data_IF_555483959686
#
_entry.id   IF_555483959686
#
_cell.length_a   1.000
_cell.length_b   1.000
_cell.length_c   1.000
_cell.angle_alpha   90.00
_cell.angle_beta   90.00
_cell.angle_gamma   90.00
#
_symmetry.space_group_name_H-M   'P 1'
#
loop_
_entity.id
_entity.type
_entity.pdbx_description
1 polymer ?
#
# COMPACT_ATOMS: atom_id res chain seq x y z
N UNK A 1 -2.90 -57.42 30.20
CA UNK A 1 -3.15 -56.39 31.16
C UNK A 1 -2.41 -55.04 31.47
N UNK A 2 -1.35 -54.80 31.01
CA UNK A 2 -0.79 -53.89 30.64
C UNK A 2 -1.45 -52.85 29.51
N UNK A 3 -1.74 -53.47 28.55
CA UNK A 3 -2.36 -52.44 27.09
C UNK A 3 -3.75 -51.40 27.71
N UNK A 4 -4.13 -52.70 28.64
CA UNK A 4 -5.85 -51.73 28.63
C UNK A 4 -5.25 -50.45 29.79
N UNK A 5 -4.63 -50.97 30.57
CA UNK A 5 -3.95 -49.64 31.50
C UNK A 5 -3.03 -48.56 30.62
N UNK A 6 -2.63 -48.86 29.73
CA UNK A 6 -2.24 -47.70 28.98
C UNK A 6 -3.39 -46.62 28.13
N UNK A 7 -4.23 -47.89 27.80
CA UNK A 7 -5.42 -47.17 26.99
C UNK A 7 -6.43 -46.19 27.65
N UNK A 8 -6.43 -46.78 29.17
CA UNK A 8 -7.54 -45.99 30.00
C UNK A 8 -6.49 -44.43 30.43
N UNK A 9 -4.84 -45.02 30.49
CA UNK A 9 -3.95 -43.29 30.97
C UNK A 9 -4.24 -42.31 29.95
N UNK A 10 -3.95 -43.20 28.57
CA UNK A 10 -4.66 -41.81 27.34
C UNK A 10 -5.65 -41.72 27.27
N UNK A 11 -6.70 -41.89 27.40
CA UNK A 11 -8.08 -41.79 27.53
C UNK A 11 -8.21 -40.91 28.48
N UNK A 12 -7.39 -41.15 29.69
CA UNK A 12 -7.92 -40.06 30.98
C UNK A 12 -7.16 -38.95 30.50
N UNK A 13 -5.62 -38.51 29.85
CA UNK A 13 -4.82 -37.49 29.95
C UNK A 13 -5.89 -37.14 28.42
N UNK A 14 -6.46 -37.32 27.45
CA UNK A 14 -7.19 -36.84 26.68
C UNK A 14 -7.86 -36.16 27.29
N UNK A 15 -8.95 -36.44 28.06
CA UNK A 15 -10.52 -35.82 28.78
C UNK A 15 -9.91 -34.73 29.86
N UNK A 16 -8.47 -35.19 29.89
CA UNK A 16 -8.15 -33.90 31.12
C UNK A 16 -7.60 -32.96 30.51
N UNK A 17 -6.98 -32.95 29.32
CA UNK A 17 -6.62 -31.87 28.02
C UNK A 17 -7.78 -31.08 27.63
N UNK A 18 -8.42 -32.01 27.42
CA UNK A 18 -10.17 -31.30 26.65
C UNK A 18 -10.54 -30.81 27.59
N UNK A 19 -10.63 -31.03 29.08
CA UNK A 19 -11.05 -30.64 29.98
C UNK A 19 -10.74 -29.03 30.51
N UNK A 20 -9.66 -29.21 30.61
CA UNK A 20 -8.68 -28.45 30.41
C UNK A 20 -8.62 -26.96 29.58
N UNK A 21 -8.66 -27.45 28.51
CA UNK A 21 -8.87 -26.36 26.96
C UNK A 21 -9.93 -25.73 27.28
N UNK A 22 -11.41 -26.52 27.77
CA UNK A 22 -12.73 -25.71 27.90
C UNK A 22 -13.09 -25.00 29.23
N UNK A 23 -11.85 -25.45 30.25
CA UNK A 23 -11.61 -24.32 31.33
C UNK A 23 -11.09 -23.28 31.40
N UNK A 24 -10.55 -23.15 30.15
CA UNK A 24 -10.15 -21.48 29.78
C UNK A 24 -11.75 -20.51 29.61
N UNK A 25 -12.29 -19.61 30.48
CA UNK A 25 -13.21 -18.56 30.46
C UNK A 25 -13.04 -18.20 29.14
N UNK A 26 -13.83 -18.56 28.27
CA UNK A 26 -13.97 -17.75 27.09
C UNK A 26 -14.52 -15.93 27.56
N UNK A 27 -13.63 -15.47 27.39
CA UNK A 27 -13.62 -14.02 27.38
C UNK A 27 -14.01 -13.76 25.93
N UNK A 28 -15.42 -13.33 25.76
CA UNK A 28 -15.51 -12.96 24.61
C UNK A 28 -15.54 -11.42 24.11
N UNK A 29 -14.57 -11.05 23.19
CA UNK A 29 -13.83 -9.93 23.12
C UNK A 29 -15.25 -9.20 22.41
N UNK A 30 -15.67 -8.43 22.81
CA UNK A 30 -16.64 -7.36 21.39
C UNK A 30 -15.82 -6.05 21.68
N UNK A 31 -15.63 -6.05 20.21
CA UNK A 31 -14.42 -5.09 19.18
C UNK A 31 -16.38 -4.29 19.18
N UNK A 32 -16.53 -2.72 19.26
CA UNK A 32 -17.08 -2.00 18.47
C UNK A 32 -16.85 -0.99 18.04
N UNK A 33 -17.21 -1.05 16.33
CA UNK A 33 -16.61 -0.22 15.82
C UNK A 33 -17.92 0.69 14.95
N UNK A 34 -17.46 1.92 15.43
CA UNK A 34 -18.47 2.79 14.98
C UNK A 34 -18.54 3.65 13.36
N UNK A 35 -19.37 3.00 12.46
CA UNK A 35 -19.42 3.72 10.89
C UNK A 35 -19.48 5.72 11.22
N UNK A 36 -18.81 6.29 10.29
CA UNK A 36 -19.79 7.61 9.94
C UNK A 36 -21.23 7.97 10.26
N UNK A 37 -22.16 7.11 10.13
CA UNK A 37 -23.73 7.31 9.98
C UNK A 37 -24.12 6.60 11.50
N UNK A 38 -23.05 6.63 12.94
CA UNK A 38 -23.80 6.79 13.95
C UNK A 38 -24.36 4.98 14.01
N UNK A 39 -23.98 4.25 13.09
CA UNK A 39 -24.30 2.62 13.20
C UNK A 39 -23.06 1.89 14.08
N UNK A 40 -23.09 1.22 15.31
CA UNK A 40 -22.40 0.55 16.29
C UNK A 40 -22.25 -1.11 15.27
N UNK A 41 -21.13 -1.54 14.68
CA UNK A 41 -20.54 -2.67 13.95
C UNK A 41 -19.64 -3.50 15.21
N UNK A 42 -20.51 -4.65 16.12
CA UNK A 42 -20.50 -5.01 16.90
C UNK A 42 -19.93 -6.70 16.80
N UNK A 43 -18.30 -6.28 16.26
CA UNK A 43 -17.68 -8.32 16.66
C UNK A 43 -17.43 -8.69 17.45
N UNK A 44 -17.97 -9.28 18.26
CA UNK A 44 -17.78 -10.39 19.16
C UNK A 44 -16.83 -12.01 18.52
N UNK A 45 -15.24 -11.52 19.09
CA UNK A 45 -14.40 -12.82 18.82
C UNK A 45 -14.43 -13.47 19.73
N UNK A 46 -14.95 -15.04 20.08
CA UNK A 46 -15.04 -16.05 21.05
C UNK A 46 -13.55 -16.66 21.18
N UNK A 47 -12.95 -16.87 20.20
CA UNK A 47 -12.14 -17.89 20.46
C UNK A 47 -10.40 -17.21 20.22
N UNK A 48 -9.23 -17.56 21.24
CA UNK A 48 -8.41 -16.96 21.45
C UNK A 48 -7.33 -17.54 20.09
N UNK A 49 -7.57 -18.19 19.18
CA UNK A 49 -6.92 -18.10 17.89
C UNK A 49 -7.77 -17.60 16.71
N UNK A 50 -8.86 -16.65 16.69
CA UNK A 50 -9.50 -16.14 15.85
C UNK A 50 -9.30 -14.37 16.15
N UNK A 51 -8.95 -14.27 17.52
CA UNK A 51 -8.11 -13.06 18.52
C UNK A 51 -6.51 -12.63 18.26
N UNK A 52 -5.85 -14.12 18.53
CA UNK A 52 -4.33 -14.08 17.52
C UNK A 52 -4.45 -13.58 16.19
N UNK A 53 -5.53 -14.34 15.47
CA UNK A 53 -5.26 -14.09 13.84
C UNK A 53 -6.31 -12.62 13.40
N UNK A 54 -7.16 -12.31 14.31
CA UNK A 54 -7.28 -10.90 14.07
C UNK A 54 -6.39 -10.18 14.54
N UNK A 55 -6.11 -9.75 15.33
CA UNK A 55 -4.65 -9.05 16.41
C UNK A 55 -3.08 -9.23 15.31
N UNK A 56 -3.43 -10.29 14.55
CA UNK A 56 -1.79 -9.99 13.27
C UNK A 56 -2.40 -9.79 12.43
N UNK A 57 -3.54 -9.93 12.10
CA UNK A 57 -4.08 -9.12 10.73
C UNK A 57 -4.32 -7.42 11.02
N UNK A 58 -4.18 -6.95 11.96
CA UNK A 58 -4.48 -5.33 12.41
C UNK A 58 -3.02 -4.71 13.00
N UNK A 59 -2.15 -6.07 13.38
CA UNK A 59 -0.90 -5.51 14.32
C UNK A 59 -0.33 -4.81 13.09
N UNK A 60 0.13 -3.27 13.52
CA UNK A 60 0.94 -2.11 12.57
C UNK A 60 2.28 -2.34 13.15
N UNK A 61 2.80 -2.82 14.22
CA UNK A 61 3.71 -3.17 14.71
C UNK A 61 4.87 -4.07 14.11
N UNK A 62 4.35 -5.11 14.60
CA UNK A 62 4.91 -6.32 13.41
C UNK A 62 5.17 -5.79 12.16
N UNK A 63 4.53 -5.58 11.29
CA UNK A 63 4.70 -4.82 10.08
C UNK A 63 5.25 -3.59 9.69
N UNK A 64 5.70 -2.68 10.95
CA UNK A 64 6.67 -1.78 11.14
C UNK A 64 8.28 -2.26 11.38
N UNK A 65 8.12 -3.33 12.27
CA UNK A 65 9.76 -4.28 12.27
C UNK A 65 9.87 -4.81 10.86
N UNK A 66 8.95 -5.23 10.24
CA UNK A 66 9.37 -5.67 9.35
C UNK A 66 9.55 -4.86 7.74
N UNK A 67 9.07 -3.58 7.99
CA UNK A 67 9.35 -2.51 6.86
C UNK A 67 10.57 -1.96 7.09
N UNK A 68 11.25 -1.86 8.14
CA UNK A 68 12.47 -1.23 8.65
C UNK A 68 13.75 -2.15 7.72
N UNK A 69 13.23 -3.65 7.59
CA UNK A 69 14.00 -4.18 6.49
C UNK A 69 14.03 -4.48 5.00
N UNK A 70 12.96 -3.70 4.84
CA UNK A 70 12.82 -3.29 3.09
C UNK A 70 14.21 -2.18 2.09
N UNK A 71 14.80 -1.93 3.25
CA UNK A 71 16.30 -1.26 2.58
C UNK A 71 16.99 -2.74 1.60
N UNK A 72 17.12 -4.02 2.75
CA UNK A 72 17.75 -5.20 1.98
C UNK A 72 17.06 -5.58 0.60
N UNK A 73 15.79 -4.93 0.23
CA UNK A 73 15.11 -5.87 -0.98
C UNK A 73 16.04 -5.05 -1.82
N UNK A 74 16.10 -3.99 -1.90
CA UNK A 74 16.38 -2.97 -2.77
C UNK A 74 18.00 -3.08 -3.40
N UNK A 75 19.06 -4.16 -3.10
CA UNK A 75 20.12 -4.98 -3.40
C UNK A 75 19.27 -5.65 -4.32
N UNK A 76 18.16 -6.47 -4.71
CA UNK A 76 17.78 -7.40 -5.92
C UNK A 76 16.60 -6.96 -5.83
N UNK A 77 16.66 -6.37 -6.96
CA UNK A 77 15.95 -5.68 -8.01
C UNK A 77 15.67 -6.84 -9.48
N UNK A 78 14.76 -7.03 -9.85
CA UNK A 78 14.29 -7.72 -11.11
C UNK A 78 13.25 -6.34 -11.59
N UNK A 79 14.09 -7.10 -13.46
CA UNK A 79 12.80 -6.39 -14.20
C UNK A 79 12.11 -6.90 -15.06
N UNK A 80 11.07 -7.33 -15.31
CA UNK A 80 10.29 -8.07 -16.27
C UNK A 80 10.04 -7.37 -17.10
N UNK A 81 10.96 -7.23 -18.23
CA UNK A 81 10.85 -6.00 -19.16
C UNK A 81 10.41 -7.48 -20.86
N UNK A 82 9.63 -6.93 -21.39
CA UNK A 82 9.28 -7.56 -23.13
C UNK A 82 10.50 -7.29 -23.87
N UNK A 83 10.97 -8.53 -24.72
CA UNK A 83 11.23 -7.62 -25.92
C UNK A 83 11.55 -6.29 -26.60
N UNK A 84 12.39 -5.30 -27.21
CA UNK A 84 12.46 -3.95 -27.81
C UNK A 84 11.72 -4.27 -28.52
N UNK A 85 10.39 -3.66 -28.69
CA UNK A 85 9.14 -2.88 -29.87
C UNK A 85 9.70 -2.08 -30.49
N UNK A 86 10.04 -1.96 -31.58
CA UNK A 86 10.72 -0.66 -32.16
C UNK A 86 9.89 0.65 -32.43
N UNK A 87 8.39 -0.02 -32.25
CA UNK A 87 7.28 1.10 -31.89
C UNK A 87 6.89 1.71 -30.65
N UNK A 88 7.67 1.32 -29.31
CA UNK A 88 7.32 1.73 -28.23
C UNK A 88 8.20 2.60 -27.34
N UNK A 89 7.39 2.90 -26.39
CA UNK A 89 8.28 4.26 -25.74
C UNK A 89 8.77 3.42 -24.76
N UNK A 90 10.19 3.44 -24.60
CA UNK A 90 11.60 2.83 -23.30
C UNK A 90 11.07 3.87 -22.39
N UNK A 91 11.10 3.17 -20.76
CA UNK A 91 10.99 4.17 -19.82
C UNK A 91 12.01 3.93 -19.28
N UNK A 92 12.98 4.59 -18.50
CA UNK A 92 14.01 4.66 -17.97
C UNK A 92 13.82 5.32 -16.55
N UNK A 93 14.14 4.34 -15.75
CA UNK A 93 13.54 4.95 -14.10
C UNK A 93 15.41 4.86 -13.02
N UNK A 94 15.54 6.22 -12.76
CA UNK A 94 16.61 6.26 -11.96
C UNK A 94 16.44 5.07 -10.26
N UNK A 95 17.85 4.73 -10.42
CA UNK A 95 17.82 3.62 -9.29
C UNK A 95 17.44 4.42 -8.46
N UNK A 96 18.32 5.64 -7.94
CA UNK A 96 18.12 6.07 -7.05
C UNK A 96 16.60 6.56 -6.03
N UNK A 97 15.20 7.00 -7.36
CA UNK A 97 13.84 7.17 -6.81
C UNK A 97 13.91 5.62 -6.25
N UNK A 98 13.79 4.81 -7.13
CA UNK A 98 13.00 3.25 -7.06
C UNK A 98 13.58 2.83 -5.33
N UNK A 99 14.87 2.74 -5.19
CA UNK A 99 15.78 2.68 -4.17
C UNK A 99 14.74 3.25 -3.11
N UNK A 100 14.89 4.13 -2.90
CA UNK A 100 14.16 5.31 -1.99
C UNK A 100 12.75 5.26 -1.26
N UNK A 101 12.00 4.97 -2.49
CA UNK A 101 10.55 4.80 -3.14
C UNK A 101 10.33 2.95 -2.10
N UNK A 102 11.02 2.45 -2.37
CA UNK A 102 10.90 0.71 -1.76
C UNK A 102 11.45 0.80 -0.17
N UNK A 103 12.16 1.68 0.13
CA UNK A 103 12.03 2.17 1.67
C UNK A 103 11.38 2.90 2.30
N UNK A 104 10.69 3.59 1.76
CA UNK A 104 9.62 4.60 2.41
C UNK A 104 7.98 3.73 2.52
N UNK A 105 7.70 2.38 1.88
CA UNK A 105 6.37 1.98 1.85
C UNK A 105 6.17 0.83 2.87
N UNK A 106 5.06 0.23 2.56
CA UNK A 106 4.65 -1.02 3.81
C UNK A 106 4.78 -2.28 2.26
N UNK A 107 5.01 -3.77 2.99
CA UNK A 107 4.80 -4.48 3.11
C UNK A 107 3.45 -5.32 2.20
N UNK A 108 2.48 -5.06 2.48
CA UNK A 108 1.04 -5.50 2.59
C UNK A 108 0.32 -4.13 2.03
N UNK A 109 0.45 -2.58 2.62
CA UNK A 109 -0.47 -1.87 1.86
C UNK A 109 0.07 -1.58 0.71
N UNK A 110 -0.36 -1.19 -0.26
CA UNK A 110 -0.21 -1.03 -1.97
C UNK A 110 0.24 1.09 -1.54
N UNK A 111 0.73 1.33 -1.58
CA UNK A 111 1.20 2.53 -2.06
C UNK A 111 1.79 2.89 -3.56
N UNK A 112 1.42 4.38 -4.27
CA UNK A 112 1.25 4.70 -5.36
C UNK A 112 1.82 6.37 -5.83
N UNK A 113 2.54 6.40 -6.98
CA UNK A 113 3.13 7.91 -6.80
C UNK A 113 3.63 8.06 -8.43
N UNK A 114 2.99 9.00 -8.92
CA UNK A 114 3.10 9.95 -10.34
C UNK A 114 4.35 9.99 -10.64
N UNK A 115 4.45 9.68 -12.08
CA UNK A 115 5.94 9.99 -13.00
C UNK A 115 5.36 10.96 -14.00
N UNK A 116 5.84 12.14 -13.63
CA UNK A 116 6.32 13.47 -14.99
C UNK A 116 7.20 13.05 -15.73
N UNK A 117 7.50 12.65 -16.67
CA UNK A 117 8.68 12.36 -17.66
C UNK A 117 9.05 13.36 -18.40
N UNK A 118 10.32 13.40 -19.20
CA UNK A 118 10.67 14.40 -20.03
C UNK A 118 10.30 14.11 -21.25
N UNK A 119 10.23 14.80 -22.84
CA UNK A 119 9.43 15.45 -23.63
C UNK A 119 10.07 14.74 -25.03
N UNK A 120 10.55 13.22 -24.88
CA UNK A 120 10.97 12.53 -25.75
C UNK A 120 10.94 10.91 -26.25
N UNK A 121 11.58 10.53 -26.83
CA UNK A 121 11.19 8.92 -27.48
C UNK A 121 11.36 8.31 -26.23
N UNK A 122 12.42 8.49 -25.42
CA UNK A 122 12.65 7.56 -24.09
C UNK A 122 12.61 8.37 -23.18
N UNK A 123 12.09 7.96 -22.21
CA UNK A 123 10.91 8.59 -20.95
C UNK A 123 11.65 8.32 -20.09
N UNK A 124 12.93 9.54 -19.70
CA UNK A 124 13.56 10.29 -18.23
C UNK A 124 12.20 9.83 -17.46
N UNK A 125 12.28 9.43 -16.25
CA UNK A 125 11.27 9.87 -15.11
C UNK A 125 12.79 10.64 -14.24
N UNK A 126 12.36 11.25 -14.56
CA UNK A 126 13.48 12.48 -13.08
C UNK A 126 12.36 13.05 -12.15
N UNK A 127 10.72 12.87 -11.59
CA UNK A 127 10.57 13.51 -10.64
C UNK A 127 9.40 12.03 -10.50
N UNK A 128 9.69 12.01 -8.79
CA UNK A 128 8.36 11.31 -8.74
C UNK A 128 7.66 12.16 -7.57
N UNK A 129 6.39 12.11 -7.81
CA UNK A 129 5.08 13.04 -7.16
C UNK A 129 4.31 12.10 -5.81
N UNK A 130 4.38 11.99 -4.55
CA UNK A 130 4.01 11.35 -3.53
C UNK A 130 2.55 11.92 -3.49
N UNK A 131 1.20 11.64 -3.60
CA UNK A 131 0.16 12.38 -3.61
C UNK A 131 -0.49 12.06 -1.93
N UNK A 132 -0.91 12.63 -1.68
CA UNK A 132 -1.96 12.27 -0.86
C UNK A 132 -2.60 11.15 -0.55
N UNK A 133 -2.28 10.13 -0.26
CA UNK A 133 -3.13 8.63 -0.99
C UNK A 133 -3.44 7.34 0.80
N UNK A 134 -4.41 6.74 0.44
CA UNK A 134 -4.57 5.73 1.39
C UNK A 134 -4.64 4.32 0.34
N UNK A 135 -4.70 3.24 0.75
CA UNK A 135 -4.30 2.13 0.16
C UNK A 135 -4.89 1.05 1.20
N UNK A 136 -4.75 -0.68 0.26
CA UNK A 136 -5.71 -1.75 1.09
C UNK A 136 -4.11 -2.50 0.43
N UNK A 137 -4.27 -3.79 0.29
CA UNK A 137 -3.63 -4.75 -0.21
C UNK A 137 -4.16 -5.29 -1.53
N UNK A 138 -5.35 -4.78 -2.42
CA UNK A 138 -5.60 -4.51 -3.40
C UNK A 138 -5.28 -3.86 -4.17
N UNK A 139 -5.76 -2.13 -3.73
CA UNK A 139 -5.77 -1.18 -4.51
C UNK A 139 -5.29 -0.15 -3.67
N UNK A 140 -5.11 0.91 -4.63
CA UNK A 140 -4.30 2.06 -3.69
C UNK A 140 -5.73 3.55 -4.18
N UNK A 141 -6.16 4.40 -2.78
CA UNK A 141 -6.78 5.27 -3.11
C UNK A 141 -6.31 6.55 -3.36
N UNK A 142 -6.34 7.36 -4.34
CA UNK A 142 -5.71 8.66 -4.91
C UNK A 142 -6.82 9.55 -4.98
N UNK A 143 -6.47 10.68 -4.31
CA UNK A 143 -7.37 12.01 -4.92
C UNK A 143 -7.38 12.10 -6.26
N UNK A 144 -8.77 12.95 -6.74
CA UNK A 144 -8.79 13.35 -8.17
C UNK A 144 -8.08 14.39 -8.53
N UNK A 145 -7.34 14.97 -7.71
CA UNK A 145 -6.99 16.64 -8.30
C UNK A 145 -5.22 15.75 -8.44
N UNK A 146 -4.48 16.62 -9.31
CA UNK A 146 -3.44 16.53 -9.83
C UNK A 146 -2.62 17.09 -9.07
N UNK A 147 -1.21 17.29 -9.11
CA UNK A 147 -0.27 17.62 -8.74
C UNK A 147 0.24 18.88 -9.51
N UNK A 148 0.12 20.14 -8.72
CA UNK A 148 0.02 21.24 -10.04
C UNK A 148 1.48 22.45 -9.17
N UNK A 149 2.28 21.98 -9.85
CA UNK A 149 3.90 23.48 -9.53
C UNK A 149 4.41 23.76 -10.68
N UNK A 150 5.17 24.43 -10.27
CA UNK A 150 6.31 25.23 -11.47
C UNK A 150 7.68 24.52 -11.85
N UNK A 151 7.96 23.62 -10.94
CA UNK A 151 8.38 22.29 -11.47
C UNK A 151 8.06 20.86 -12.60
N UNK A 152 6.78 21.29 -12.31
CA UNK A 152 5.87 19.95 -13.37
C UNK A 152 5.33 20.95 -14.75
N UNK A 153 5.25 22.30 -15.06
CA UNK A 153 5.45 22.83 -15.91
C UNK A 153 5.78 22.18 -17.42
N UNK A 154 6.63 21.65 -17.35
CA UNK A 154 7.82 21.53 -18.24
C UNK A 154 8.06 19.92 -18.91
N UNK A 155 7.13 19.15 -17.93
CA UNK A 155 7.08 17.71 -17.83
C UNK A 155 5.22 17.07 -17.79
N UNK A 156 5.47 16.10 -18.99
CA UNK A 156 4.33 15.93 -19.49
C UNK A 156 4.03 14.50 -18.19
N UNK A 157 2.66 13.97 -18.16
CA UNK A 157 2.36 13.01 -17.11
C UNK A 157 2.55 11.44 -17.65
N UNK A 158 3.19 10.57 -17.55
CA UNK A 158 3.38 9.20 -18.32
C UNK A 158 2.71 8.45 -17.40
N UNK A 159 2.19 8.62 -16.10
CA UNK A 159 1.46 8.05 -15.33
C UNK A 159 1.51 7.32 -13.92
N UNK A 160 2.12 6.31 -13.32
CA UNK A 160 1.90 5.70 -12.25
C UNK A 160 2.22 4.93 -11.74
N UNK A 161 3.49 4.70 -10.51
CA UNK A 161 3.62 3.26 -10.06
C UNK A 161 3.06 2.94 -8.87
N UNK A 162 2.79 2.01 -7.96
CA UNK A 162 2.29 1.12 -7.15
C UNK A 162 3.04 0.44 -6.56
N UNK A 163 3.03 0.09 -5.41
CA UNK A 163 3.54 -1.42 -4.55
C UNK A 163 2.51 -2.16 -4.85
N UNK A 164 2.86 -3.67 -4.96
CA UNK A 164 1.86 -4.41 -4.37
C UNK A 164 2.52 -5.89 -3.68
N UNK A 165 1.84 -6.07 -2.74
CA UNK A 165 2.34 -7.30 -1.70
C UNK A 165 3.18 -8.89 -2.31
N UNK A 166 2.11 -9.32 -3.42
CA UNK A 166 2.41 -10.06 -4.07
C UNK A 166 2.67 -10.16 -5.73
N UNK A 167 3.32 -11.16 -6.20
CA UNK A 167 3.87 -10.99 -6.98
C UNK A 167 2.73 -11.80 -8.34
N UNK A 168 2.40 -10.69 -9.78
CA UNK A 168 1.53 -11.00 -10.42
C UNK A 168 1.98 -11.61 -11.80
N UNK A 169 1.73 -12.40 -12.26
CA UNK A 169 1.91 -12.49 -13.83
C UNK A 169 1.62 -11.40 -14.99
N UNK A 170 -0.02 -10.92 -14.29
CA UNK A 170 -0.23 -9.89 -15.03
C UNK A 170 -1.28 -9.07 -14.32
N UNK A 171 -1.58 -7.78 -14.95
CA UNK A 171 -1.63 -6.34 -14.33
C UNK A 171 -3.63 -6.75 -13.23
N UNK A 172 -3.39 -6.05 -12.63
CA UNK A 172 -4.93 -6.37 -11.59
C UNK A 172 -6.05 -5.63 -12.51
N UNK A 173 -7.04 -6.17 -12.53
CA UNK A 173 -8.26 -5.76 -13.31
C UNK A 173 -8.74 -4.67 -12.68
N UNK A 174 -8.06 -4.40 -10.99
CA UNK A 174 -8.15 -2.70 -10.24
C UNK A 174 -6.75 -1.73 -10.89
N UNK A 175 -6.12 -2.41 -10.97
CA UNK A 175 -4.96 -1.50 -12.17
C UNK A 175 -5.57 -0.96 -13.08
N UNK A 176 -6.29 -1.87 -14.37
CA UNK A 176 -6.98 -1.25 -15.46
C UNK A 176 -8.35 -0.34 -14.66
N UNK A 177 -8.96 -0.59 -14.51
CA UNK A 177 -9.95 0.20 -13.55
C UNK A 177 -10.03 1.57 -12.72
N UNK A 178 -8.41 1.51 -12.62
CA UNK A 178 -7.88 2.94 -11.74
C UNK A 178 -7.50 3.75 -12.88
N UNK A 179 -6.41 2.98 -13.57
CA UNK A 179 -5.71 3.35 -14.67
C UNK A 179 -7.14 4.38 -16.08
N UNK A 180 -7.84 3.42 -16.01
CA UNK A 180 -9.09 3.88 -16.80
C UNK A 180 -9.56 5.49 -16.72
N UNK A 181 -9.69 5.09 -15.10
CA UNK A 181 -10.30 6.35 -14.32
C UNK A 181 -10.04 7.52 -14.19
N UNK A 182 -8.21 7.12 -14.04
CA UNK A 182 -7.19 8.53 -14.12
C UNK A 182 -7.30 9.13 -15.89
N UNK A 183 -7.41 8.08 -16.48
CA UNK A 183 -7.34 8.77 -17.71
C UNK A 183 -8.95 9.48 -17.82
N UNK A 184 -9.81 8.82 -17.93
CA UNK A 184 -10.84 9.81 -17.95
C UNK A 184 -11.04 10.97 -17.47
N UNK A 185 -10.73 11.20 -15.84
CA UNK A 185 -10.62 12.52 -15.40
C UNK A 185 -9.44 13.44 -15.57
N UNK A 186 -8.81 12.85 -16.06
CA UNK A 186 -7.41 14.19 -16.47
C UNK A 186 -6.99 13.84 -18.57
N UNK A 187 -7.48 15.24 -18.65
CA UNK A 187 -7.27 15.48 -19.99
C UNK A 187 -6.04 15.21 -20.43
N UNK A 188 -4.56 15.75 -19.98
CA UNK A 188 -3.80 16.29 -19.78
C UNK A 188 -3.08 14.39 -20.22
N UNK A 189 -3.52 13.30 -19.67
CA UNK A 189 -2.69 12.33 -19.72
C UNK A 189 -3.20 11.94 -21.24
N UNK A 190 -1.79 10.84 -21.38
CA UNK A 190 -2.02 10.48 -22.95
C UNK A 190 -2.09 8.98 -22.86
N UNK A 191 -3.22 8.27 -23.40
CA UNK A 191 -3.52 6.83 -23.06
C UNK A 191 -2.14 5.82 -23.30
N UNK A 192 -2.00 6.37 -24.89
CA UNK A 192 -0.71 5.84 -25.52
C UNK A 192 0.70 5.87 -24.95
N UNK A 193 0.92 6.94 -24.36
CA UNK A 193 2.27 7.35 -23.48
C UNK A 193 1.92 6.96 -22.05
N UNK A 194 0.77 6.83 -21.28
CA UNK A 194 0.81 6.63 -19.78
C UNK A 194 1.00 4.87 -19.47
N UNK A 195 1.97 5.04 -18.55
CA UNK A 195 2.01 3.42 -18.36
C UNK A 195 1.82 3.18 -16.83
N UNK A 196 1.58 2.08 -16.35
CA UNK A 196 1.62 1.30 -14.99
C UNK A 196 2.38 0.67 -14.70
N UNK A 197 3.32 1.25 -13.41
CA UNK A 197 4.55 0.33 -12.86
C UNK A 197 3.93 -0.40 -12.09
N UNK A 198 4.09 -1.82 -11.80
CA UNK A 198 3.72 -2.79 -10.50
C UNK A 198 5.06 -3.11 -9.83
N UNK A 199 5.43 -2.46 -9.03
CA UNK A 199 6.46 -2.82 -7.91
C UNK A 199 5.81 -4.13 -6.96
N UNK A 200 6.67 -5.26 -7.00
CA UNK A 200 5.46 -6.63 -6.53
C UNK A 200 7.02 -6.81 -5.83
N UNK A 201 6.64 -7.15 -4.19
CA UNK A 201 7.77 -8.06 -3.17
C UNK A 201 7.71 -9.12 -2.99
N UNK A 202 8.50 -10.30 -3.75
CA UNK A 202 9.35 -11.18 -3.44
C UNK A 202 10.17 -11.12 -2.50
N UNK A 203 10.68 -12.80 -1.81
CA UNK A 203 11.38 -13.37 -0.57
C UNK A 203 12.53 -12.37 -0.78
N UNK A 204 13.11 -11.47 -0.07
CA UNK A 204 14.56 -11.13 -0.28
C UNK A 204 14.61 -10.03 -1.44
N UNK A 205 13.46 -9.28 -2.15
CA UNK A 205 13.87 -8.73 -3.55
C UNK A 205 12.49 -8.28 -3.81
N UNK A 206 12.54 -7.01 -4.84
CA UNK A 206 11.44 -6.61 -5.64
C UNK A 206 11.23 -7.07 -6.99
N UNK A 207 10.24 -7.35 -7.54
CA UNK A 207 10.09 -7.39 -8.82
C UNK A 207 9.29 -6.43 -9.43
N UNK A 208 9.59 -5.58 -10.97
CA UNK A 208 9.01 -4.71 -11.68
C UNK A 208 8.50 -5.15 -12.87
N UNK A 209 7.06 -4.42 -13.22
CA UNK A 209 7.36 -4.63 -14.13
C UNK A 209 6.30 -3.43 -14.89
N UNK A 210 5.83 -3.12 -16.26
CA UNK A 210 5.72 -1.76 -16.65
C UNK A 210 4.46 -2.16 -17.57
N UNK A 211 3.58 -1.57 -17.79
CA UNK A 211 2.04 -2.06 -18.74
C UNK A 211 1.79 -1.07 -19.60
N UNK A 212 1.10 -0.75 -20.20
CA UNK A 212 0.17 0.10 -21.03
C UNK A 212 -0.68 -0.33 -21.03
N UNK A 213 -1.58 1.03 -21.12
CA UNK A 213 -3.24 -0.15 -21.55
C UNK A 213 -3.85 0.20 -23.14
N UNK A 214 -4.26 -1.14 -23.50
CA UNK A 214 -5.03 -1.16 -25.07
C UNK A 214 -6.27 0.02 -24.74
N UNK A 215 -6.24 -0.18 -26.40
CA UNK A 215 -7.99 0.64 -26.37
C UNK A 215 -9.15 0.06 -25.91
N UNK A 216 -9.27 -1.41 -26.26
CA UNK A 216 -9.95 -2.22 -25.66
C UNK A 216 -10.27 -2.20 -24.00
N UNK A 217 -8.76 -1.96 -23.37
CA UNK A 217 -8.89 -2.33 -21.94
C UNK A 217 -9.22 -0.82 -21.17
N UNK A 218 -8.94 0.46 -21.81
CA UNK A 218 -9.44 1.38 -21.95
C UNK A 218 -11.03 1.18 -21.22
N UNK A 219 -11.46 1.24 -22.36
CA UNK A 219 -13.34 0.71 -22.93
C UNK A 219 -13.83 -0.02 -21.51
N UNK A 220 -13.32 -1.09 -21.43
CA UNK A 220 -13.51 -2.38 -20.36
C UNK A 220 -13.23 -1.50 -18.95
N UNK A 221 -12.39 -0.92 -18.57
CA UNK A 221 -11.70 -0.50 -17.78
C UNK A 221 -13.17 0.75 -16.79
N UNK A 222 -13.20 1.31 -18.34
CA UNK A 222 -14.58 2.39 -17.91
C UNK A 222 -16.13 2.20 -17.62
N UNK A 223 -16.20 0.77 -18.37
CA UNK A 223 -17.48 0.33 -18.22
C UNK A 223 -17.33 -0.02 -16.91
N UNK A 224 -16.43 -1.18 -16.03
CA UNK A 224 -16.22 -1.21 -14.72
C UNK A 224 -16.40 -0.17 -13.91
N UNK A 225 -16.28 0.80 -14.00
CA UNK A 225 -16.12 1.75 -13.41
C UNK A 225 -17.82 2.90 -13.23
N UNK A 226 -18.23 2.55 -14.53
CA UNK A 226 -19.68 3.32 -14.40
C UNK A 226 -20.46 2.22 -14.22
N UNK A 227 -20.40 0.85 -13.91
CA UNK A 227 -21.32 -0.15 -13.48
C UNK A 227 -21.69 0.12 -12.31
N UNK A 228 -22.93 -0.36 -11.86
CA UNK A 228 -23.40 0.17 -10.28
C UNK A 228 -23.44 -0.66 -9.04
N UNK A 229 -21.81 -1.32 -9.33
CA UNK A 229 -20.99 -2.13 -7.97
C UNK A 229 -19.90 -1.46 -7.89
N UNK A 230 -19.68 -0.44 -6.85
CA UNK A 230 -18.87 0.18 -6.18
C UNK A 230 -18.00 -0.56 -5.67
N UNK A 231 -17.46 -1.44 -5.63
CA UNK A 231 -16.61 -2.24 -4.60
C UNK A 231 -16.42 -3.63 -5.12
N UNK A 232 -17.13 -4.47 -5.88
CA UNK A 232 -16.60 -5.86 -6.52
C UNK A 232 -16.78 -5.33 -8.21
N UNK A 233 -15.32 -5.11 -8.91
CA UNK A 233 -15.22 -5.17 -10.13
C UNK A 233 -15.47 -6.50 -10.45
N UNK A 234 -16.53 -6.25 -11.29
CA UNK A 234 -16.91 -8.19 -11.74
C UNK A 234 -16.05 -8.35 -13.22
N UNK A 235 -14.96 -8.76 -13.08
CA UNK A 235 -14.28 -9.50 -13.06
C UNK A 235 -15.10 -10.17 -14.74
N UNK A 236 -16.10 -10.04 -14.55
CA UNK A 236 -17.00 -10.71 -16.25
C UNK A 236 -16.04 -9.91 -17.48
N UNK A 237 -15.41 -10.86 -18.01
CA UNK A 237 -14.69 -9.91 -19.77
C UNK A 237 -13.37 -9.54 -18.75
N UNK A 238 -13.02 -9.82 -18.00
CA UNK A 238 -11.46 -9.41 -17.79
C UNK A 238 -10.77 -10.63 -18.96
N UNK A 239 -9.78 -9.82 -19.41
CA UNK A 239 -9.03 -10.53 -20.47
C UNK A 239 -7.54 -9.98 -20.67
N UNK A 240 -6.52 -11.00 -21.05
CA UNK A 240 -5.19 -10.53 -20.88
C UNK A 240 -4.89 -9.61 -22.22
N UNK A 241 -5.72 -9.36 -23.00
CA UNK A 241 -5.45 -8.22 -24.09
C UNK A 241 -6.11 -6.69 -23.97
N UNK A 242 -7.05 -6.68 -22.95
CA UNK A 242 -6.59 -4.99 -22.13
C UNK A 242 -5.22 -4.46 -21.83
N UNK A 243 -3.99 -4.96 -21.83
CA UNK A 243 -2.78 -4.59 -21.68
C UNK A 243 -1.86 -4.96 -22.56
N UNK A 244 -0.26 -4.14 -22.53
CA UNK A 244 0.49 -4.97 -23.03
C UNK A 244 1.20 -4.51 -22.02
N UNK A 245 2.69 -5.61 -22.18
CA UNK A 245 3.53 -5.01 -21.52
C UNK A 245 3.86 -3.93 -22.29
N UNK A 246 5.17 -2.97 -21.17
CA UNK A 246 6.00 -1.81 -21.65
C UNK A 246 7.41 -2.29 -21.47
N UNK A 247 8.44 -1.63 -21.87
CA UNK A 247 9.41 -1.38 -22.08
C UNK A 247 10.19 -0.55 -20.85
N UNK A 248 11.09 -1.07 -19.81
CA UNK A 248 11.51 -0.07 -18.74
C UNK A 248 13.23 -0.37 -18.68
N UNK A 249 13.58 -0.03 -18.09
CA UNK A 249 15.22 0.06 -17.62
C UNK A 249 15.43 0.72 -16.48
N UNK A 250 16.30 0.51 -15.35
CA UNK A 250 16.88 0.59 -14.47
C UNK A 250 17.99 1.67 -14.83
N UNK A 251 18.28 3.01 -14.86
CA UNK A 251 20.06 3.97 -14.89
C UNK A 251 20.34 4.42 -13.60
N UNK A 252 21.53 4.31 -13.52
CA UNK A 252 22.48 5.33 -12.58
C UNK A 252 22.84 6.29 -13.16
N UNK A 253 22.89 7.07 -14.39
CA UNK A 253 23.17 8.25 -14.72
C UNK A 253 23.20 9.02 -14.93
N UNK A 254 21.68 9.00 -13.93
CA UNK A 254 21.20 10.81 -13.69
C UNK A 254 20.39 10.32 -11.84
N UNK A 255 20.48 10.95 -11.07
CA UNK A 255 19.47 11.17 -10.22
C UNK A 255 17.93 11.88 -10.19
N UNK A 256 17.18 11.11 -10.09
CA UNK A 256 15.93 11.62 -9.78
C UNK A 256 15.62 12.53 -8.60
N UNK A 257 14.36 12.91 -8.45
CA UNK A 257 13.66 13.88 -7.09
C UNK A 257 12.58 13.50 -6.94
N UNK A 258 11.96 13.80 -5.45
CA UNK A 258 10.76 13.89 -5.17
C UNK A 258 10.15 14.97 -4.53
N UNK A 259 8.65 14.69 -4.77
CA UNK A 259 7.91 15.97 -4.76
C UNK A 259 6.71 15.34 -3.58
N UNK A 260 6.55 16.27 -2.82
CA UNK A 260 5.49 15.46 -1.51
C UNK A 260 4.63 16.62 -1.69
N UNK A 261 3.42 16.18 -0.37
CA UNK A 261 2.22 17.39 -0.06
C UNK A 261 3.20 18.10 0.39
N UNK A 262 2.58 19.24 0.58
CA UNK A 262 2.84 20.54 1.13
C UNK A 262 2.63 20.99 2.49
N UNK A 263 0.73 20.71 2.44
CA UNK A 263 0.58 20.91 3.68
C UNK A 263 -0.37 19.15 4.79
N UNK A 264 0.80 18.50 5.06
CA UNK A 264 1.04 17.31 5.51
C UNK A 264 1.57 16.10 5.10
N UNK A 265 1.08 14.84 5.64
CA UNK A 265 1.76 13.71 5.32
C UNK A 265 1.84 13.38 4.11
N UNK A 266 1.99 12.34 3.21
CA UNK A 266 1.68 11.38 2.33
C UNK A 266 0.82 10.58 2.28
N UNK A 267 0.78 10.05 3.78
CA UNK A 267 0.29 8.88 4.05
C UNK A 267 -1.21 9.07 5.05
N UNK A 268 -1.95 8.61 4.65
CA UNK A 268 -3.28 8.76 5.27
C UNK A 268 -3.79 7.39 5.81
N UNK A 269 -3.20 6.20 5.90
CA UNK A 269 -3.73 4.78 6.18
C UNK A 269 -4.26 5.14 7.47
N UNK A 270 -3.52 5.83 8.62
CA UNK A 270 -3.70 5.64 10.07
C UNK A 270 -4.56 7.09 10.13
N UNK A 271 -5.12 7.79 9.22
CA UNK A 271 -5.49 9.45 9.51
C UNK A 271 -6.79 8.87 8.24
N UNK A 272 -7.25 8.14 7.81
CA UNK A 272 -8.83 7.47 6.71
C UNK A 272 -9.46 9.15 6.70
N UNK A 273 -9.77 9.28 7.84
CA UNK A 273 -10.94 10.29 8.17
C UNK A 273 -10.81 11.50 7.53
N UNK A 274 -9.34 11.95 7.17
CA UNK A 274 -8.90 13.33 6.74
C UNK A 274 -8.92 13.19 5.19
N UNK A 275 -8.81 11.83 4.59
CA UNK A 275 -8.48 11.78 3.20
C UNK A 275 -9.94 12.10 2.48
N UNK A 276 -9.93 12.61 1.43
CA UNK A 276 -11.25 12.96 0.73
C UNK A 276 -10.51 12.90 -0.88
N UNK A 277 -11.52 11.93 -1.62
CA UNK A 277 -11.39 12.17 -3.14
C UNK A 277 -11.21 13.01 -3.54
N UNK A 278 -11.91 14.16 -2.99
CA UNK A 278 -12.17 15.54 -4.07
C UNK A 278 -11.08 16.36 -3.57
N UNK A 279 -10.69 16.22 -2.24
CA UNK A 279 -9.35 16.84 -1.74
C UNK A 279 -8.43 17.71 -2.97
N UNK A 280 -7.68 19.14 -2.52
CA UNK A 280 -7.13 19.44 -3.14
C UNK A 280 -5.90 19.37 -2.42
N UNK A 281 -4.66 19.54 -2.82
CA UNK A 281 -3.12 19.85 -2.65
C UNK A 281 -2.35 20.32 -2.75
N UNK A 282 -1.12 20.98 -2.30
CA UNK A 282 -0.42 21.45 -2.82
C UNK A 282 1.06 20.61 -2.54
N UNK A 283 1.87 20.64 -3.96
CA UNK A 283 3.34 19.66 -3.71
C UNK A 283 4.38 20.73 -3.35
N UNK A 284 5.34 20.34 -2.70
CA UNK A 284 6.82 21.21 -2.65
C UNK A 284 7.80 20.05 -2.66
N UNK A 285 9.07 20.09 -3.60
CA UNK A 285 10.13 19.21 -3.34
C UNK A 285 10.47 19.10 -1.76
N UNK A 286 10.57 17.78 -1.75
CA UNK A 286 10.91 17.03 -0.49
C UNK A 286 11.18 15.43 -0.33
N UNK A 287 11.82 14.91 0.23
CA UNK A 287 11.82 13.26 0.77
C UNK A 287 10.25 12.86 1.57
N UNK A 288 9.93 12.60 1.02
CA UNK A 288 8.94 11.57 1.59
C UNK A 288 9.37 10.72 2.97
N UNK A 289 8.29 10.61 3.88
CA UNK A 289 8.83 10.24 5.31
C UNK A 289 8.43 8.84 4.87
N UNK A 290 9.27 7.86 5.89
CA UNK A 290 8.77 6.82 6.39
C UNK A 290 7.10 6.13 6.51
N UNK A 291 6.66 5.22 6.09
CA UNK A 291 5.13 4.74 6.10
C UNK A 291 4.50 4.71 7.63
N UNK A 292 5.39 4.28 8.18
CA UNK A 292 5.36 4.13 10.08
C UNK A 292 6.02 5.49 10.92
N UNK A 293 6.26 6.40 9.90
CA UNK A 293 6.78 7.84 10.67
C UNK A 293 5.66 8.30 11.31
N UNK A 294 6.10 9.03 12.34
CA UNK A 294 5.33 10.03 13.29
C UNK A 294 3.85 10.36 12.85
N UNK A 295 4.47 11.30 11.80
CA UNK A 295 3.65 12.53 11.36
C UNK A 295 2.36 11.30 10.61
N UNK A 296 2.63 10.38 10.03
CA UNK A 296 1.86 9.62 9.29
C UNK A 296 0.36 8.86 10.43
N UNK A 297 0.71 8.70 11.54
CA UNK A 297 0.21 8.27 12.68
C UNK A 297 0.16 9.03 14.18
N UNK A 298 -0.37 10.31 13.94
CA UNK A 298 -0.44 11.24 15.38
C UNK A 298 -1.15 10.30 16.34
N UNK A 299 -2.59 9.88 16.29
CA UNK A 299 -3.14 9.43 17.22
C UNK A 299 -2.41 8.25 17.92
N UNK A 300 -1.65 7.50 17.21
CA UNK A 300 -0.67 6.69 18.11
C UNK A 300 -0.01 7.57 19.51
N UNK A 301 0.18 8.61 19.17
CA UNK A 301 1.15 9.61 20.05
C UNK A 301 0.09 10.38 20.82
N UNK A 302 -0.67 10.63 20.20
CA UNK A 302 -1.65 11.21 21.33
C UNK A 302 -1.95 11.00 22.21
N UNK A 303 -2.66 9.33 21.97
CA UNK A 303 -3.06 8.74 23.40
C UNK A 303 -2.31 8.69 24.39
N UNK A 304 -0.96 8.64 24.36
CA UNK A 304 0.13 8.70 25.40
C UNK A 304 -0.11 9.87 26.38
N UNK A 305 -0.22 11.33 26.07
CA UNK A 305 -0.18 11.89 26.61
C UNK A 305 -1.49 12.42 27.52
N UNK A 306 -2.30 11.31 26.77
CA UNK A 306 -3.55 11.55 27.87
C UNK A 306 -3.81 10.87 29.03
N UNK A 307 -2.59 9.95 29.17
CA UNK A 307 -2.51 8.58 30.79
C UNK A 307 -1.34 9.60 31.35
N UNK A 308 -1.17 10.90 31.06
CA UNK A 308 -0.26 11.54 32.26
C UNK A 308 -1.11 12.18 33.90
N UNK A 309 -2.46 11.99 33.34
CA UNK A 309 -3.30 12.80 34.39
C UNK A 309 -3.46 11.40 35.57
N UNK A 310 -3.20 10.02 35.20
CA UNK A 310 -3.57 8.88 35.75
C UNK A 310 -2.48 8.36 37.04
N UNK A 311 -1.31 8.86 37.25
CA UNK A 311 -0.14 8.39 38.24
C UNK A 311 0.33 9.30 38.85
N UNK A 312 -0.60 9.96 39.47
CA UNK A 312 1.19 11.05 40.83
C UNK A 312 1.20 10.06 41.72
N UNK A 313 1.65 9.25 41.59
CA UNK A 313 1.59 8.01 43.10
C UNK A 313 3.05 7.11 42.75
N UNK A 314 3.93 7.94 42.69
CA UNK A 314 5.49 7.53 42.76
C UNK A 314 6.31 8.19 43.65
N UNK A 315 7.22 7.34 44.02
CA UNK A 315 7.89 8.29 45.56
C UNK A 315 9.20 8.88 45.05
N UNK A 316 9.54 9.76 45.62
CA UNK A 316 10.69 10.92 45.44
C UNK A 316 12.13 10.21 44.35
N UNK A 317 11.96 10.67 43.09
CA UNK A 317 13.00 10.52 42.28
C UNK A 317 14.13 11.86 41.86
N UNK A 318 15.09 11.92 43.24
CA UNK A 318 15.45 12.70 43.23
C UNK A 318 16.85 12.78 42.09
N UNK A 319 16.47 13.28 40.92
CA UNK A 319 17.11 13.33 39.38
C UNK A 319 18.48 14.26 39.43
N UNK A 320 19.68 14.16 40.19
CA UNK A 320 20.65 14.49 40.10
C UNK A 320 21.43 14.98 38.91
N UNK A 321 20.89 14.36 37.60
CA UNK A 321 21.31 14.86 36.40
C UNK A 321 20.56 15.86 35.78
N UNK A 322 21.72 16.94 35.55
CA UNK A 322 21.15 18.11 34.56
C UNK A 322 21.23 18.01 33.63
#
# INVERSE_FOLDING_TARGET
>A
MIEFALRDLILSDYTKNNNAKEASQLTAVTTSITNVHSDQLIVTTTSCYEQEVHRSKTDWRGRAIFAANLYFRVNHIFVNSEDIKETGYTCIIPKNNLNFFITVVDLRTQIADYFPPDNSQVKEIRCIVMPPQWGTHQQVHLPSALPENDFLNDLEPLGWMHTQPNELPQLSPQDIASHAKMLENTKQWNGEKCIILTCSFTPGSCSLAAYKLTPVGYEWGRRVNTGDSGSNVNQHGYLPIHYEKAQMILSDRFLGFFMIPDNGPWGYNFMGVKHTTRMKYDIKLGMPREYYHQDHRPIHFLEFCNMEDGDAVGGGCDDHFE
#
